data_IF_537609287861
#
_entry.id   IF_537609287861
#
_cell.length_a   1.000
_cell.length_b   1.000
_cell.length_c   1.000
_cell.angle_alpha   90.00
_cell.angle_beta   90.00
_cell.angle_gamma   90.00
#
_symmetry.space_group_name_H-M   'P 1'
#
loop_
_entity.id
_entity.type
_entity.pdbx_description
1 polymer ?
#
# COMPACT_ATOMS: atom_id res chain seq x y z
N UNK A 1 -9.48 -9.53 -2.98
CA UNK A 1 -9.28 -9.06 -4.28
C UNK A 1 -9.27 -9.43 -5.66
N UNK A 2 -9.10 -10.67 -5.52
CA UNK A 2 -8.16 -11.31 -6.89
C UNK A 2 -9.38 -11.91 -7.87
N UNK A 3 -10.19 -12.41 -7.38
CA UNK A 3 -11.18 -12.89 -8.07
C UNK A 3 -12.39 -12.17 -7.55
N UNK A 4 -13.38 -12.57 -9.48
CA UNK A 4 -14.98 -11.82 -9.15
C UNK A 4 -15.83 -12.61 -8.31
N UNK A 5 -16.55 -12.04 -7.49
CA UNK A 5 -16.72 -10.47 -7.84
C UNK A 5 -16.18 -9.28 -7.10
N UNK A 6 -15.43 -10.01 -6.08
CA UNK A 6 -14.86 -9.42 -5.09
C UNK A 6 -13.73 -8.01 -5.76
N UNK A 7 -13.31 -8.64 -7.21
CA UNK A 7 -12.40 -7.29 -7.49
C UNK A 7 -13.31 -6.44 -8.14
N UNK A 8 -14.23 -6.34 -8.53
CA UNK A 8 -15.22 -5.06 -9.01
C UNK A 8 -15.89 -4.86 -7.82
N UNK A 9 -16.35 -5.52 -6.35
CA UNK A 9 -16.77 -4.64 -5.27
C UNK A 9 -15.78 -4.33 -4.27
N UNK A 10 -14.31 -4.18 -4.95
CA UNK A 10 -13.15 -3.86 -4.30
C UNK A 10 -13.16 -2.21 -4.88
N UNK A 11 -12.54 -2.10 -6.27
CA UNK A 11 -12.85 -1.07 -7.12
C UNK A 11 -13.63 -0.43 -6.63
N UNK A 12 -15.60 -0.68 -7.01
CA UNK A 12 -16.19 0.09 -7.02
C UNK A 12 -15.92 1.07 -5.67
N UNK A 13 -15.66 0.00 -4.39
CA UNK A 13 -15.85 1.01 -3.65
C UNK A 13 -14.52 1.93 -3.05
N UNK A 14 -13.20 1.61 -3.37
CA UNK A 14 -12.32 2.65 -3.95
C UNK A 14 -12.88 3.67 -4.84
N UNK A 15 -13.48 3.16 -5.95
CA UNK A 15 -14.23 4.51 -6.82
C UNK A 15 -15.58 5.66 -6.27
N UNK A 16 -15.69 4.75 -4.95
CA UNK A 16 -17.18 5.64 -4.54
C UNK A 16 -16.38 6.81 -4.34
N UNK A 17 -16.44 7.77 -4.96
CA UNK A 17 -15.97 9.43 -4.70
C UNK A 17 -16.75 9.68 -3.65
N UNK A 18 -18.22 8.91 -3.22
CA UNK A 18 -19.16 9.16 -2.07
C UNK A 18 -18.72 9.10 -1.03
N UNK A 19 -18.01 8.02 -1.25
CA UNK A 19 -16.99 7.84 0.59
C UNK A 19 -16.49 8.77 0.73
N UNK A 20 -15.62 9.32 -0.10
CA UNK A 20 -14.50 10.31 -0.18
C UNK A 20 -15.70 11.71 -0.08
N UNK A 21 -16.53 11.78 -0.63
CA UNK A 21 -17.47 13.03 -0.68
C UNK A 21 -18.48 13.01 0.95
N UNK A 22 -18.33 11.71 1.31
CA UNK A 22 -19.27 11.58 3.35
C UNK A 22 -17.76 11.73 3.95
N UNK A 23 -16.62 11.64 3.67
CA UNK A 23 -15.54 12.26 4.62
C UNK A 23 -14.39 10.80 5.00
N UNK A 24 -15.13 10.08 4.40
CA UNK A 24 -14.31 8.95 4.93
C UNK A 24 -12.99 8.70 4.29
N UNK A 25 -11.86 7.75 4.83
CA UNK A 25 -10.61 7.63 4.71
C UNK A 25 -10.50 6.50 3.82
N UNK A 26 -9.97 6.51 2.93
CA UNK A 26 -9.63 5.08 2.14
C UNK A 26 -8.20 4.29 2.80
N UNK A 27 -8.35 3.16 3.48
CA UNK A 27 -6.91 2.55 3.73
C UNK A 27 -7.36 1.57 2.66
N UNK A 28 -5.59 1.05 2.30
CA UNK A 28 -5.20 -0.05 1.54
C UNK A 28 -4.00 -0.63 1.83
N UNK A 29 -4.31 -2.01 1.82
CA UNK A 29 -3.72 -2.63 2.78
C UNK A 29 -3.14 -3.75 1.50
N UNK A 30 -2.26 -4.00 1.03
CA UNK A 30 -1.97 -5.19 -0.32
C UNK A 30 -1.72 -6.49 0.08
N UNK A 31 -1.46 -6.97 1.41
CA UNK A 31 -1.73 -8.33 1.75
C UNK A 31 -1.18 -9.29 0.38
N UNK A 32 -0.34 -8.49 -0.07
CA UNK A 32 0.18 -9.28 -1.47
C UNK A 32 0.10 -11.26 -1.57
N UNK A 33 -0.10 -12.62 -2.14
CA UNK A 33 -0.47 -13.53 -2.15
C UNK A 33 -0.38 -13.77 -3.85
N UNK A 34 0.91 -14.04 -4.52
CA UNK A 34 1.54 -14.07 -5.72
C UNK A 34 0.85 -15.12 -6.40
N UNK A 35 0.66 -16.48 -5.52
CA UNK A 35 -0.11 -17.72 -6.00
C UNK A 35 -1.40 -17.33 -6.61
N UNK A 36 -1.98 -16.71 -5.92
CA UNK A 36 -3.46 -16.33 -6.51
C UNK A 36 -3.81 -15.08 -7.67
N UNK A 37 -1.99 -14.38 -8.35
CA UNK A 37 -2.39 -13.62 -9.50
C UNK A 37 -2.05 -14.67 -10.39
N UNK A 38 -2.58 -14.08 -12.01
CA UNK A 38 -1.99 -15.14 -13.21
C UNK A 38 -0.51 -14.62 -13.59
N UNK A 39 -0.23 -13.49 -13.28
CA UNK A 39 1.39 -13.15 -12.92
C UNK A 39 2.03 -12.01 -12.17
N UNK A 40 2.94 -12.45 -11.54
CA UNK A 40 3.68 -10.96 -11.02
C UNK A 40 3.30 -9.73 -11.46
N UNK A 41 3.74 -9.52 -12.93
CA UNK A 41 3.31 -8.35 -13.79
C UNK A 41 1.74 -7.55 -13.62
N UNK A 42 1.05 -8.93 -13.80
CA UNK A 42 -0.98 -8.08 -13.43
C UNK A 42 -1.05 -7.94 -11.96
N UNK A 43 -0.34 -8.57 -11.23
CA UNK A 43 -0.55 -7.86 -9.82
C UNK A 43 0.47 -6.73 -9.45
N UNK A 44 1.38 -6.51 -9.69
CA UNK A 44 1.92 -4.91 -9.45
C UNK A 44 0.97 -4.10 -10.53
N UNK A 45 0.58 -4.04 -11.69
CA UNK A 45 -0.14 -3.50 -12.34
C UNK A 45 -1.74 -2.81 -11.66
N UNK A 46 -1.98 -4.05 -11.67
CA UNK A 46 -3.35 -3.79 -10.68
C UNK A 46 -3.30 -2.97 -9.47
N UNK A 47 -2.78 -3.26 -8.73
CA UNK A 47 -1.94 -2.60 -7.48
C UNK A 47 -1.75 -0.88 -7.27
N UNK A 48 -0.92 -0.70 -8.38
CA UNK A 48 -0.64 0.82 -9.01
C UNK A 48 -1.48 1.42 -9.60
N UNK A 49 -2.96 0.74 -10.31
CA UNK A 49 -3.48 1.70 -10.94
C UNK A 49 -5.05 1.88 -10.34
N UNK A 50 -4.87 1.60 -8.88
CA UNK A 50 -5.81 2.06 -7.66
C UNK A 50 -4.53 3.05 -6.64
N UNK A 51 -3.37 2.94 -6.92
CA UNK A 51 -2.70 4.00 -5.57
C UNK A 51 -3.20 5.02 -5.29
N UNK A 52 -2.63 5.52 -6.36
CA UNK A 52 -3.50 7.35 -6.30
C UNK A 52 -4.88 7.49 -5.10
N UNK A 53 -5.77 6.39 -5.35
CA UNK A 53 -7.02 6.79 -4.33
C UNK A 53 -6.64 6.35 -3.21
N UNK A 54 -6.02 5.54 -2.26
CA UNK A 54 -5.68 5.62 -1.16
C UNK A 54 -5.33 6.74 -0.54
N UNK A 55 -6.06 7.07 0.90
CA UNK A 55 -5.22 8.05 1.88
C UNK A 55 -4.25 7.27 3.10
N UNK A 56 -4.29 6.41 3.15
CA UNK A 56 -3.31 5.43 3.75
C UNK A 56 -2.76 3.73 3.42
N UNK A 57 -1.81 3.70 3.27
CA UNK A 57 -1.36 2.33 2.71
C UNK A 57 -0.94 1.83 3.37
N UNK A 58 -0.67 0.62 3.69
CA UNK A 58 0.08 -0.30 4.56
C UNK A 58 0.64 -1.35 3.78
N UNK A 59 2.14 -1.58 3.47
CA UNK A 59 3.38 -2.23 2.79
C UNK A 59 3.98 -3.36 3.57
N UNK A 60 4.63 -4.52 3.22
CA UNK A 60 5.51 -4.87 3.84
C UNK A 60 7.03 -4.17 3.20
N UNK A 61 8.21 -4.89 3.32
CA UNK A 61 9.52 -4.65 3.04
C UNK A 61 9.56 -5.37 1.80
N UNK A 62 9.18 -6.73 1.76
CA UNK A 62 8.92 -7.66 0.68
C UNK A 62 8.09 -7.20 -0.57
N UNK A 63 6.90 -6.47 -0.45
CA UNK A 63 6.26 -5.39 -1.02
C UNK A 63 6.61 -4.20 -1.59
N UNK A 64 7.06 -3.78 -0.65
CA UNK A 64 7.81 -2.53 -1.08
C UNK A 64 9.09 -2.89 -2.09
N UNK A 65 10.02 -3.98 -1.87
CA UNK A 65 10.52 -4.27 -2.99
C UNK A 65 9.83 -4.63 -4.46
N UNK A 66 9.24 -5.56 -4.43
CA UNK A 66 8.13 -6.00 -5.04
C UNK A 66 7.70 -4.84 -6.19
N UNK A 67 7.37 -4.11 -5.35
CA UNK A 67 6.36 -2.80 -6.32
C UNK A 67 7.50 -2.05 -6.78
N UNK A 68 8.88 -1.52 -6.29
CA UNK A 68 9.85 -1.11 -6.91
C UNK A 68 10.50 -1.14 -7.76
N UNK A 69 11.12 -2.75 -7.65
CA UNK A 69 11.76 -3.37 -8.62
C UNK A 69 13.02 -3.31 -7.79
N UNK A 70 13.16 -2.34 -6.60
CA UNK A 70 14.69 -2.21 -5.79
C UNK A 70 14.77 -3.32 -4.92
N UNK A 71 15.87 -3.79 -4.92
CA UNK A 71 16.18 -4.52 -3.48
C UNK A 71 16.43 -3.94 -1.69
N UNK A 72 16.45 -2.64 -2.49
CA UNK A 72 16.77 -1.72 -1.20
C UNK A 72 15.57 -1.09 -0.38
N UNK A 73 15.75 -1.63 0.61
CA UNK A 73 13.92 -1.20 1.68
C UNK A 73 15.07 0.27 2.56
N UNK A 74 14.74 1.36 2.03
CA UNK A 74 14.84 2.30 2.60
C UNK A 74 13.68 4.03 2.53
N UNK A 75 13.87 4.79 2.86
CA UNK A 75 13.16 5.48 2.76
C UNK A 75 13.35 6.52 1.27
N UNK A 76 13.92 6.21 0.54
CA UNK A 76 14.05 7.24 -1.15
C UNK A 76 13.29 5.97 -1.62
N UNK A 77 13.72 4.39 -1.57
CA UNK A 77 12.66 3.62 -2.36
C UNK A 77 11.23 4.03 -1.51
N UNK A 78 10.66 3.54 0.00
CA UNK A 78 9.20 4.17 0.03
C UNK A 78 8.61 5.44 -0.56
N UNK A 79 9.63 6.57 -0.15
CA UNK A 79 8.75 7.41 -0.89
C UNK A 79 8.82 7.66 -2.22
N UNK A 80 9.33 6.81 -3.13
CA UNK A 80 8.98 6.58 -4.62
C UNK A 80 7.50 6.19 -5.14
N UNK A 81 6.58 5.50 -3.86
CA UNK A 81 5.80 4.95 -3.96
C UNK A 81 4.94 6.23 -3.21
N UNK A 82 5.26 7.73 -2.94
CA UNK A 82 4.41 8.46 -2.01
C UNK A 82 3.71 9.22 -3.49
N UNK A 83 2.35 9.59 -3.07
CA UNK A 83 1.34 10.74 -3.79
C UNK A 83 1.23 11.50 -3.11
N UNK A 84 0.33 12.75 -3.27
CA UNK A 84 0.19 13.69 -3.02
C UNK A 84 -0.98 13.78 -2.24
N UNK A 85 -2.26 12.62 -2.74
CA UNK A 85 -3.62 12.25 -1.85
C UNK A 85 -3.12 11.64 -0.81
N UNK A 86 -1.81 11.11 -0.34
CA UNK A 86 -1.59 10.41 0.58
C UNK A 86 -1.38 11.19 2.14
N UNK A 87 -1.68 10.43 3.40
CA UNK A 87 -1.80 11.09 4.58
C UNK A 87 -1.06 10.34 5.15
N UNK A 88 -0.64 9.01 5.00
CA UNK A 88 0.00 7.96 5.77
C UNK A 88 0.42 6.67 4.54
N UNK A 89 1.89 6.78 4.88
CA UNK A 89 2.63 5.87 4.17
C UNK A 89 3.55 4.08 4.82
N UNK A 90 3.09 3.16 5.24
CA UNK A 90 3.73 2.58 6.53
C UNK A 90 4.24 1.26 5.29
N UNK A 91 5.42 0.91 6.02
CA UNK A 91 6.54 0.25 5.99
C UNK A 91 6.44 -0.98 7.36
N UNK A 92 6.00 -1.95 6.88
CA UNK A 92 6.34 -3.08 8.27
C UNK A 92 7.85 -3.52 7.92
N UNK A 93 8.11 -3.71 8.52
CA UNK A 93 9.94 -4.33 8.47
C UNK A 93 9.67 -5.72 9.69
N UNK A 94 9.10 -6.47 9.70
CA UNK A 94 8.53 -7.33 10.68
C UNK A 94 8.88 -7.52 12.33
N UNK A 95 10.08 -8.32 12.56
CA UNK A 95 10.65 -7.62 13.92
C UNK A 95 11.39 -6.79 14.28
N UNK A 96 11.84 -5.94 12.76
CA UNK A 96 12.09 -4.75 13.52
C UNK A 96 11.06 -3.41 13.23
N UNK A 97 10.04 -4.03 13.53
CA UNK A 97 9.12 -2.98 13.92
C UNK A 97 8.55 -2.33 12.09
N UNK A 98 8.35 -0.95 12.34
CA UNK A 98 7.68 -0.15 10.90
C UNK A 98 8.49 1.41 10.75
N UNK A 99 8.38 1.96 9.67
CA UNK A 99 8.57 2.95 9.22
C UNK A 99 7.36 3.12 9.04
N UNK A 100 6.80 4.78 8.55
CA UNK A 100 6.17 5.54 8.54
C UNK A 100 6.29 7.00 7.79
N UNK A 101 5.40 7.67 6.95
CA UNK A 101 6.06 8.39 6.17
C UNK A 101 4.31 9.24 6.12
N UNK A 102 4.78 10.90 6.70
CA UNK A 102 3.66 11.87 6.38
C UNK A 102 3.91 12.90 4.92
N UNK A 103 3.18 13.68 5.04
CA UNK A 103 3.41 14.67 4.06
C UNK A 103 4.37 15.80 4.41
N UNK A 104 4.45 15.79 5.87
CA UNK A 104 5.55 16.69 7.02
C UNK A 104 6.30 16.22 7.70
N UNK A 105 6.35 14.68 8.19
CA UNK A 105 7.34 14.14 8.64
C UNK A 105 7.23 12.58 8.39
N UNK A 106 8.32 11.64 8.82
CA UNK A 106 8.56 10.58 8.80
C UNK A 106 9.30 10.10 9.96
N UNK A 107 8.96 8.76 10.27
CA UNK A 107 9.88 8.04 11.67
C UNK A 107 9.86 6.78 11.46
N UNK A 108 10.47 6.54 12.49
CA UNK A 108 10.25 4.74 12.70
C UNK A 108 10.08 4.36 14.31
N UNK A 109 9.50 3.29 14.45
CA UNK A 109 9.08 2.42 15.48
C UNK A 109 9.79 0.84 15.51
N UNK A 110 10.29 0.75 16.55
CA UNK A 110 10.96 -0.38 17.40
C UNK A 110 9.96 -1.84 17.57
N UNK A 111 9.68 -2.70 16.97
CA UNK A 111 9.34 -3.66 17.15
C UNK A 111 8.93 -4.45 18.67
N UNK A 112 7.87 -4.47 19.30
CA UNK A 112 7.41 -4.89 20.36
C UNK A 112 7.58 -6.19 20.66
N UNK A 113 8.66 -6.34 21.73
CA UNK A 113 9.22 -7.49 21.98
C UNK A 113 8.22 -8.53 22.94
N UNK A 114 7.98 -9.72 22.50
CA UNK A 114 6.70 -10.38 23.08
C UNK A 114 7.23 -11.60 24.24
#
# INVERSE_FOLDING_TARGET
>A
LIGEPCRTAHLKAMEMEEAKAAGALLSYDLNLRLPLWPSAEEARTQILSIWDKADVINLSDDELQFLTRSDKVDDATAMSLWHPNLKLLLVTLGDHGCRYYTKNFKGSMEAFKV
#
